data_IF_879501101243
#
_entry.id   IF_879501101243
#
_cell.length_a   1.000
_cell.length_b   1.000
_cell.length_c   1.000
_cell.angle_alpha   90.00
_cell.angle_beta   90.00
_cell.angle_gamma   90.00
#
_symmetry.space_group_name_H-M   'P 1'
#
loop_
_entity.id
_entity.type
_entity.pdbx_description
1 polymer ?
#
# COMPACT_ATOMS: atom_id res chain seq x y z
N UNK A 1 -48.67 -43.20 -25.79
CA UNK A 1 -47.23 -43.17 -26.14
C UNK A 1 -47.19 -41.49 -25.94
N UNK A 2 -46.47 -40.80 -25.24
CA UNK A 2 -46.33 -39.32 -24.93
C UNK A 2 -45.76 -38.89 -23.81
N UNK A 3 -44.43 -39.69 -23.38
CA UNK A 3 -43.30 -39.02 -22.95
C UNK A 3 -42.64 -38.69 -23.30
N UNK A 4 -42.65 -37.88 -24.63
CA UNK A 4 -41.88 -36.66 -25.02
C UNK A 4 -42.05 -35.22 -24.63
N UNK A 5 -40.87 -34.59 -24.44
CA UNK A 5 -40.63 -33.23 -24.02
C UNK A 5 -40.73 -32.62 -22.52
N UNK A 6 -40.11 -33.41 -21.49
CA UNK A 6 -39.44 -32.74 -20.22
C UNK A 6 -38.27 -32.72 -19.98
N UNK A 7 -37.29 -32.74 -21.17
CA UNK A 7 -35.91 -33.12 -21.28
C UNK A 7 -35.32 -30.99 -21.07
N UNK A 8 -36.15 -30.16 -22.12
CA UNK A 8 -35.81 -28.87 -22.01
C UNK A 8 -35.75 -28.39 -20.87
N UNK A 9 -36.43 -28.92 -19.93
CA UNK A 9 -36.32 -27.94 -18.44
C UNK A 9 -35.55 -28.66 -17.74
N UNK A 10 -35.00 -29.12 -17.91
CA UNK A 10 -33.42 -29.90 -17.60
C UNK A 10 -32.82 -28.64 -17.48
N UNK A 11 -32.14 -27.76 -18.69
CA UNK A 11 -31.19 -27.26 -18.84
C UNK A 11 -31.77 -25.72 -17.79
N UNK A 12 -32.48 -25.39 -17.89
CA UNK A 12 -33.26 -24.36 -17.14
C UNK A 12 -33.11 -24.42 -15.63
N UNK A 13 -33.45 -25.65 -15.37
CA UNK A 13 -33.41 -25.93 -13.76
C UNK A 13 -32.00 -25.88 -13.56
N UNK A 14 -30.99 -26.82 -14.27
CA UNK A 14 -29.59 -26.46 -13.79
C UNK A 14 -29.08 -25.41 -14.51
N UNK A 15 -29.24 -24.21 -14.70
CA UNK A 15 -28.93 -23.11 -15.18
C UNK A 15 -29.40 -22.06 -13.88
N UNK A 16 -31.16 -22.22 -13.13
CA UNK A 16 -31.29 -21.63 -12.28
C UNK A 16 -30.79 -22.12 -10.78
N UNK A 17 -30.28 -23.02 -10.75
CA UNK A 17 -29.51 -23.66 -9.77
C UNK A 17 -28.15 -22.94 -9.30
N UNK A 18 -27.03 -23.49 -10.72
CA UNK A 18 -25.68 -22.84 -10.89
C UNK A 18 -26.36 -21.43 -10.52
N UNK A 19 -27.71 -20.35 -10.87
CA UNK A 19 -27.26 -19.17 -10.71
C UNK A 19 -27.90 -18.62 -9.21
N UNK A 20 -28.38 -19.75 -8.11
CA UNK A 20 -28.66 -19.78 -7.25
C UNK A 20 -27.15 -19.70 -6.52
N UNK A 21 -26.77 -21.24 -6.82
CA UNK A 21 -25.20 -21.57 -5.95
C UNK A 21 -24.22 -20.32 -6.17
N UNK A 22 -24.48 -19.39 -7.06
CA UNK A 22 -23.53 -18.04 -7.13
C UNK A 22 -23.70 -17.18 -6.26
N UNK A 23 -25.04 -16.75 -6.16
CA UNK A 23 -25.70 -15.94 -5.38
C UNK A 23 -25.32 -16.30 -4.17
N UNK A 24 -25.75 -17.74 -3.51
CA UNK A 24 -25.34 -18.20 -2.38
C UNK A 24 -23.11 -17.76 -1.86
N UNK A 25 -22.83 -18.26 -2.41
CA UNK A 25 -21.62 -18.68 -2.62
C UNK A 25 -20.99 -16.98 -2.48
N UNK A 26 -21.58 -16.29 -3.18
CA UNK A 26 -21.04 -14.76 -2.99
C UNK A 26 -21.64 -14.44 -1.81
N UNK A 27 -22.48 -14.56 -1.83
CA UNK A 27 -23.32 -14.06 -0.18
C UNK A 27 -22.31 -14.49 1.20
N UNK A 28 -21.77 -15.52 0.62
CA UNK A 28 -21.27 -16.42 1.77
C UNK A 28 -19.66 -15.86 1.89
N UNK A 29 -19.09 -15.47 1.03
CA UNK A 29 -17.72 -14.76 0.91
C UNK A 29 -17.77 -13.29 1.58
N UNK A 30 -19.25 -12.50 0.95
CA UNK A 30 -19.20 -11.20 1.28
C UNK A 30 -19.49 -11.21 3.06
N UNK A 31 -20.21 -12.72 3.53
CA UNK A 31 -20.59 -12.50 4.87
C UNK A 31 -19.02 -13.34 5.44
N UNK A 32 -18.26 -11.70 5.44
CA UNK A 32 -16.79 -12.49 6.69
C UNK A 32 -17.51 -12.67 7.82
N UNK A 33 -17.43 -14.31 7.73
CA UNK A 33 -17.55 -14.47 9.63
C UNK A 33 -18.15 -13.82 10.68
N UNK A 34 -19.47 -13.85 11.18
CA UNK A 34 -20.21 -13.29 11.90
C UNK A 34 -19.62 -13.01 13.46
N UNK A 35 -18.13 -13.48 13.55
CA UNK A 35 -17.63 -13.54 14.29
C UNK A 35 -17.19 -12.18 15.45
N UNK A 36 -17.53 -11.19 14.56
CA UNK A 36 -17.60 -9.59 15.27
C UNK A 36 -18.81 -9.34 14.92
N UNK A 37 -20.05 -10.22 15.25
CA UNK A 37 -21.47 -10.01 15.85
C UNK A 37 -21.39 -9.78 17.57
N UNK A 38 -20.95 -8.26 17.81
CA UNK A 38 -20.69 -8.05 19.28
C UNK A 38 -19.50 -7.22 19.53
N UNK A 39 -18.81 -6.94 18.66
CA UNK A 39 -17.69 -5.77 18.51
C UNK A 39 -18.41 -4.69 18.50
N UNK A 40 -18.98 -4.08 19.77
CA UNK A 40 -19.34 -3.04 20.16
C UNK A 40 -18.06 -2.37 19.58
N UNK A 41 -18.20 -1.49 18.81
CA UNK A 41 -17.75 0.00 18.38
C UNK A 41 -17.43 0.44 19.81
N UNK A 42 -16.19 0.13 20.45
CA UNK A 42 -16.10 0.65 21.93
C UNK A 42 -15.73 2.50 21.34
N UNK A 43 -17.05 3.26 21.43
CA UNK A 43 -16.41 4.92 21.46
C UNK A 43 -15.29 4.99 22.39
N UNK A 44 -14.46 4.68 21.59
CA UNK A 44 -12.83 5.24 22.46
C UNK A 44 -12.67 6.60 22.14
N UNK A 45 -13.26 7.48 23.50
CA UNK A 45 -12.83 8.74 22.98
C UNK A 45 -11.16 8.69 23.11
N UNK A 46 -10.26 8.90 22.69
CA UNK A 46 -8.41 9.27 22.97
C UNK A 46 -8.41 9.99 24.08
N UNK A 47 -7.67 9.69 24.97
CA UNK A 47 -7.17 9.92 26.18
C UNK A 47 -6.60 11.02 25.87
N UNK A 48 -6.50 12.29 26.76
CA UNK A 48 -5.55 13.55 26.22
C UNK A 48 -4.09 13.28 25.84
N UNK A 49 -3.62 11.79 26.82
CA UNK A 49 -2.01 11.55 26.43
C UNK A 49 -1.84 11.06 25.12
N UNK A 50 -2.91 10.21 24.33
CA UNK A 50 -2.82 9.91 23.42
C UNK A 50 -2.92 10.81 21.63
N UNK A 51 -3.92 12.14 22.83
CA UNK A 51 -3.85 13.36 21.33
C UNK A 51 -2.80 13.93 21.82
N UNK A 52 -2.11 14.30 23.04
CA UNK A 52 -1.01 14.87 22.82
C UNK A 52 0.00 14.32 22.48
N UNK A 53 0.64 12.79 22.53
CA UNK A 53 1.12 11.97 22.08
C UNK A 53 1.63 12.41 19.78
N UNK A 54 -0.02 12.09 19.45
CA UNK A 54 0.00 13.02 18.11
C UNK A 54 0.57 13.81 17.61
N UNK A 55 0.13 14.87 18.21
CA UNK A 55 0.74 16.17 18.21
C UNK A 55 2.10 16.36 18.64
N UNK A 56 2.56 15.78 19.43
CA UNK A 56 4.04 15.72 19.44
C UNK A 56 5.36 14.73 18.43
N UNK A 57 4.15 13.88 17.72
CA UNK A 57 4.37 12.93 16.47
C UNK A 57 4.88 13.89 15.10
N UNK A 58 3.23 14.56 15.43
CA UNK A 58 3.00 15.86 14.10
C UNK A 58 4.35 16.75 14.07
N UNK A 59 4.93 17.56 15.25
CA UNK A 59 5.65 18.43 15.70
C UNK A 59 7.14 17.72 14.97
N UNK A 60 7.50 16.20 15.90
CA UNK A 60 8.94 16.22 15.07
C UNK A 60 8.55 15.57 13.52
N UNK A 61 7.74 15.05 13.14
CA UNK A 61 7.71 14.93 11.62
C UNK A 61 7.67 16.55 10.51
N UNK A 62 7.52 17.27 11.13
CA UNK A 62 7.83 18.23 10.52
C UNK A 62 8.99 19.29 10.98
N UNK A 63 9.91 18.84 12.10
CA UNK A 63 11.01 19.08 12.07
C UNK A 63 12.44 18.22 11.16
N UNK A 64 11.39 16.56 10.84
CA UNK A 64 13.00 16.13 10.25
C UNK A 64 12.60 16.38 8.54
N UNK A 65 11.58 16.90 8.31
CA UNK A 65 11.36 17.36 6.85
C UNK A 65 12.10 18.76 6.72
N UNK A 66 12.06 19.28 7.55
CA UNK A 66 12.78 20.91 7.41
C UNK A 66 14.69 20.28 7.13
N UNK A 67 15.03 19.42 8.18
CA UNK A 67 16.05 19.28 8.75
C UNK A 67 16.37 17.97 7.29
N UNK A 68 15.64 17.21 6.42
CA UNK A 68 16.21 16.58 5.41
C UNK A 68 16.00 17.45 4.30
N UNK A 69 15.36 18.38 4.12
CA UNK A 69 15.24 19.51 3.03
C UNK A 69 16.96 20.41 3.33
N UNK A 70 17.15 20.87 4.24
CA UNK A 70 18.45 21.54 4.91
C UNK A 70 19.48 20.37 4.20
N UNK A 71 19.59 18.99 4.66
CA UNK A 71 20.67 17.98 4.74
C UNK A 71 20.82 17.28 3.30
N UNK A 72 19.91 17.66 2.60
CA UNK A 72 19.56 17.02 0.96
C UNK A 72 19.63 17.78 -0.17
N UNK A 73 20.42 18.21 -1.00
CA UNK A 73 20.28 19.11 -2.09
C UNK A 73 19.40 19.58 -2.94
N UNK A 74 19.00 17.97 -3.03
CA UNK A 74 18.42 17.49 -4.18
C UNK A 74 16.28 17.52 -3.96
N UNK A 75 16.28 17.25 -2.92
CA UNK A 75 15.16 17.25 -1.72
C UNK A 75 14.67 18.85 -1.07
N UNK A 76 15.76 19.83 -1.03
CA UNK A 76 15.55 21.21 -1.13
C UNK A 76 13.71 21.65 -1.05
N UNK A 77 13.45 21.59 -2.44
CA UNK A 77 12.46 22.11 -2.92
C UNK A 77 11.30 20.94 -3.12
N UNK A 78 11.32 19.18 -2.76
CA UNK A 78 10.81 18.67 -2.29
C UNK A 78 9.39 18.72 -1.93
N UNK A 79 8.86 18.23 -2.27
CA UNK A 79 7.19 18.10 -1.68
C UNK A 79 7.24 17.48 -0.98
N UNK A 80 6.80 17.44 0.60
CA UNK A 80 6.39 16.32 1.28
C UNK A 80 6.60 14.79 1.21
N UNK A 81 5.47 14.74 0.26
CA UNK A 81 5.08 13.36 -0.38
C UNK A 81 6.43 12.75 -1.05
N UNK A 82 7.33 13.86 -1.95
CA UNK A 82 8.43 12.75 -2.22
C UNK A 82 9.31 12.85 -1.46
N UNK A 83 9.83 13.59 0.06
CA UNK A 83 10.17 12.58 0.68
C UNK A 83 9.92 11.99 1.59
N UNK A 84 8.68 11.59 1.90
CA UNK A 84 8.42 10.45 2.33
C UNK A 84 8.44 8.90 1.07
N UNK A 85 8.17 9.15 -0.18
CA UNK A 85 8.26 8.18 -1.49
C UNK A 85 9.87 7.81 -0.86
N UNK A 86 10.63 8.84 -1.29
CA UNK A 86 12.45 8.85 -1.05
C UNK A 86 12.78 8.10 0.76
N UNK A 87 11.96 8.25 1.87
CA UNK A 87 12.37 7.66 3.03
C UNK A 87 12.01 6.37 2.90
N UNK A 88 10.58 5.87 2.29
CA UNK A 88 10.29 4.08 2.09
C UNK A 88 11.06 3.72 1.01
N UNK A 89 11.84 3.96 0.34
CA UNK A 89 12.41 3.81 -0.90
C UNK A 89 14.10 3.35 -0.83
N UNK A 90 14.38 1.94 -0.38
CA UNK A 90 15.50 1.90 -0.22
C UNK A 90 16.38 2.07 -0.91
N UNK A 91 16.35 1.75 -1.93
CA UNK A 91 16.68 1.59 -3.48
C UNK A 91 17.08 2.81 -4.11
N UNK A 92 16.63 4.10 -3.60
CA UNK A 92 16.33 5.64 -4.13
C UNK A 92 17.88 6.22 -3.32
N UNK A 93 18.42 5.75 -1.96
CA UNK A 93 18.95 6.18 -1.14
C UNK A 93 20.48 5.85 -1.66
N UNK A 94 19.91 4.62 -1.92
CA UNK A 94 21.53 3.77 -2.58
C UNK A 94 22.15 4.25 -3.93
N UNK A 95 21.84 5.22 -4.78
CA UNK A 95 22.09 5.56 -5.73
C UNK A 95 23.30 6.58 -6.08
N UNK A 96 23.75 7.71 -5.26
CA UNK A 96 24.36 8.83 -5.24
C UNK A 96 25.33 8.47 -4.45
N UNK A 97 26.10 7.53 -4.32
CA UNK A 97 27.41 7.89 -3.35
C UNK A 97 28.35 7.20 -4.29
N UNK A 98 27.92 6.62 -5.54
CA UNK A 98 29.05 6.78 -6.87
C UNK A 98 29.23 7.57 -7.81
N UNK A 99 29.04 8.80 -7.46
CA UNK A 99 29.86 9.68 -8.39
C UNK A 99 31.34 10.05 -8.91
N UNK A 100 31.72 9.00 -9.78
CA UNK A 100 32.90 9.27 -10.67
C UNK A 100 34.22 9.16 -10.06
N UNK A 101 35.08 8.34 -10.01
CA UNK A 101 36.22 8.60 -10.68
C UNK A 101 36.44 8.32 -11.87
N UNK A 102 36.46 9.75 -12.86
CA UNK A 102 36.86 9.74 -14.09
C UNK A 102 37.99 9.79 -13.87
N UNK A 103 38.68 8.36 -14.49
CA UNK A 103 40.01 8.06 -15.06
C UNK A 103 39.96 8.70 -15.96
N UNK A 104 40.98 9.65 -16.05
CA UNK A 104 41.61 10.51 -17.33
C UNK A 104 42.52 9.28 -18.06
N UNK A 105 42.29 8.97 -19.13
CA UNK A 105 42.81 7.93 -19.87
C UNK A 105 43.73 8.18 -20.69
N UNK A 106 44.02 9.63 -20.84
CA UNK A 106 45.33 10.13 -21.21
C UNK A 106 46.27 10.63 -20.28
N UNK A 107 46.14 10.26 -19.12
CA UNK A 107 47.66 10.48 -18.20
C UNK A 107 48.83 9.39 -18.72
N UNK A 108 49.18 9.82 -19.33
CA UNK A 108 51.19 8.76 -20.34
C UNK A 108 51.61 8.52 -18.69
N UNK A 109 52.27 7.70 -18.38
CA UNK A 109 53.22 7.11 -17.44
C UNK A 109 54.66 8.21 -18.02
N UNK A 110 54.94 9.27 -16.92
CA UNK A 110 55.98 9.23 -16.61
C UNK A 110 57.13 8.22 -16.30
N UNK A 111 58.39 7.87 -17.22
CA UNK A 111 59.41 6.73 -17.30
C UNK A 111 60.20 7.68 -15.73
N UNK A 112 60.00 6.79 -15.05
CA UNK A 112 61.81 6.77 -14.13
C UNK A 112 61.84 5.33 -13.91
#
# INVERSE_FOLDING_TARGET
>A
MLIKNKLHLLPFFLISCLGLLFITSNNQVMAMENNNKGKTIINHEPSEKEVNDFFQLSKRTKENICYIRQTIPHLKNASVREIEEWICSPNKQKTKNKRLKTIDLNKKPEQN
#
